data_IF_271570504249
#
_entry.id   IF_271570504249
#
_cell.length_a   1.000
_cell.length_b   1.000
_cell.length_c   1.000
_cell.angle_alpha   90.00
_cell.angle_beta   90.00
_cell.angle_gamma   90.00
#
_symmetry.space_group_name_H-M   'P 1'
#
loop_
_entity.id
_entity.type
_entity.pdbx_description
1 polymer ?
#
# COMPACT_ATOMS: atom_id res chain seq x y z
N UNK A 1 19.73 -11.19 -9.72
CA UNK A 1 18.49 -10.82 -9.43
C UNK A 1 18.37 -11.16 -8.00
N UNK A 2 18.76 -10.49 -7.00
CA UNK A 2 18.81 -10.63 -5.66
C UNK A 2 17.53 -10.81 -5.01
N UNK A 3 17.80 -12.39 -4.28
CA UNK A 3 16.03 -12.70 -4.02
C UNK A 3 16.32 -12.32 -2.24
N UNK A 4 14.79 -11.45 -2.22
CA UNK A 4 14.39 -11.24 -0.60
C UNK A 4 14.38 -12.49 -0.16
N UNK A 5 14.61 -12.17 0.94
CA UNK A 5 14.31 -13.41 2.57
C UNK A 5 14.01 -13.00 3.59
N UNK A 6 13.10 -13.19 4.47
CA UNK A 6 12.22 -13.31 5.36
C UNK A 6 13.72 -12.92 7.04
N UNK A 7 13.64 -11.84 7.20
CA UNK A 7 14.82 -11.50 8.23
C UNK A 7 15.14 -12.66 8.91
N UNK A 8 13.64 -13.30 9.66
CA UNK A 8 13.90 -13.90 10.69
C UNK A 8 13.94 -15.44 10.23
N UNK A 9 13.80 -15.99 9.22
CA UNK A 9 13.33 -17.50 9.34
C UNK A 9 13.97 -17.80 7.85
N UNK A 10 14.72 -16.44 7.36
CA UNK A 10 15.25 -16.83 6.04
C UNK A 10 14.31 -17.36 4.81
N UNK A 11 13.27 -17.54 4.88
CA UNK A 11 12.16 -18.12 4.07
C UNK A 11 12.28 -16.83 2.46
N UNK A 12 12.61 -17.78 1.11
CA UNK A 12 12.77 -16.86 -0.01
C UNK A 12 11.09 -15.74 -0.42
N UNK A 13 11.10 -14.91 -0.19
CA UNK A 13 10.10 -13.69 -0.60
C UNK A 13 9.91 -13.28 -1.87
N UNK A 14 8.46 -13.43 -2.47
CA UNK A 14 8.60 -12.88 -3.84
C UNK A 14 7.27 -11.99 -3.61
N UNK A 15 7.67 -10.61 -4.19
CA UNK A 15 7.02 -9.76 -3.81
C UNK A 15 5.81 -9.62 -4.99
N UNK A 16 5.50 -10.83 -5.87
CA UNK A 16 4.21 -10.67 -6.61
C UNK A 16 2.93 -11.44 -5.73
N UNK A 17 3.62 -11.97 -4.92
CA UNK A 17 2.44 -12.81 -3.98
C UNK A 17 2.60 -12.07 -2.58
N UNK A 18 2.23 -10.67 -2.70
CA UNK A 18 2.62 -9.80 -1.89
C UNK A 18 1.40 -9.99 -0.56
N UNK A 19 0.16 -10.61 -1.00
CA UNK A 19 -0.51 -10.83 -0.26
C UNK A 19 -0.35 -11.84 1.36
N UNK A 20 0.70 -12.39 0.82
CA UNK A 20 1.39 -13.92 1.52
C UNK A 20 2.71 -13.07 2.87
N UNK A 21 2.79 -11.33 2.49
CA UNK A 21 3.88 -10.78 2.90
C UNK A 21 3.76 -9.34 3.79
N UNK A 22 4.50 -9.33 4.66
CA UNK A 22 4.26 -8.12 5.60
C UNK A 22 5.29 -7.15 5.52
N UNK A 23 4.95 -5.54 4.72
CA UNK A 23 6.02 -4.56 4.44
C UNK A 23 6.47 -4.04 5.42
N UNK A 24 7.19 -4.04 6.51
CA UNK A 24 7.59 -2.85 7.43
C UNK A 24 9.07 -2.59 7.80
N UNK A 25 9.99 -1.71 7.20
CA UNK A 25 11.14 -1.44 7.20
C UNK A 25 12.36 -2.47 6.48
N UNK A 26 11.27 -3.87 6.62
CA UNK A 26 12.23 -4.79 5.25
C UNK A 26 10.19 -5.92 5.48
N UNK A 27 11.16 -6.83 4.24
CA UNK A 27 10.13 -7.73 3.95
C UNK A 27 9.67 -8.74 4.40
N UNK A 28 8.66 -9.24 5.60
CA UNK A 28 9.02 -10.12 5.81
C UNK A 28 7.65 -11.49 5.75
N UNK A 29 7.92 -12.50 6.06
CA UNK A 29 6.95 -13.71 5.62
C UNK A 29 5.51 -13.39 6.79
N UNK A 30 4.24 -13.56 6.50
CA UNK A 30 3.41 -13.39 7.56
C UNK A 30 3.49 -14.54 8.51
N UNK A 31 3.86 -14.89 8.98
CA UNK A 31 4.51 -15.80 10.12
C UNK A 31 5.06 -15.37 11.08
N UNK A 32 6.63 -14.57 10.31
CA UNK A 32 7.08 -14.16 11.40
C UNK A 32 7.29 -12.42 11.86
N UNK A 33 6.36 -11.47 10.88
CA UNK A 33 5.60 -10.50 11.49
C UNK A 33 4.27 -10.28 10.94
N UNK A 34 3.70 -9.22 11.85
CA UNK A 34 1.93 -8.38 11.79
C UNK A 34 2.42 -7.30 11.69
N UNK A 35 1.47 -6.52 10.82
CA UNK A 35 1.28 -4.67 10.70
C UNK A 35 0.49 -4.59 12.07
N UNK A 36 1.19 -3.27 12.38
CA UNK A 36 0.89 -2.61 13.64
C UNK A 36 -0.80 -2.57 13.43
N UNK A 37 -1.52 -3.05 14.27
CA UNK A 37 -3.20 -2.68 14.19
C UNK A 37 -3.50 -1.09 13.39
N UNK A 38 -2.64 -0.24 14.05
CA UNK A 38 -3.38 0.98 13.55
C UNK A 38 -3.16 1.39 12.59
N UNK A 39 -2.36 0.92 11.20
CA UNK A 39 -2.12 0.97 10.08
C UNK A 39 -3.04 0.13 9.56
N UNK A 40 -3.68 -0.31 9.48
CA UNK A 40 -5.42 -1.51 9.37
C UNK A 40 -6.38 -0.94 9.74
N UNK A 41 -6.37 0.16 10.78
CA UNK A 41 -7.80 1.21 10.59
C UNK A 41 -8.19 1.83 9.68
N UNK A 42 -9.60 2.01 9.60
CA UNK A 42 -10.29 2.79 8.19
C UNK A 42 -9.97 3.92 8.92
N UNK A 43 -9.60 5.14 7.51
CA UNK A 43 -9.53 6.22 8.10
C UNK A 43 -10.50 6.91 6.94
N UNK A 44 -10.50 8.12 7.35
CA UNK A 44 -11.41 9.28 6.50
C UNK A 44 -10.56 9.73 4.80
N UNK A 45 -10.82 9.77 3.56
CA UNK A 45 -10.52 10.03 2.91
C UNK A 45 -9.09 11.24 2.67
N UNK A 46 -10.16 12.58 3.57
CA UNK A 46 -9.38 13.83 4.05
C UNK A 46 -7.96 13.51 5.01
N UNK A 47 -8.20 12.59 5.52
CA UNK A 47 -7.16 12.07 6.79
C UNK A 47 -6.00 11.30 5.55
N UNK A 48 -6.49 10.43 4.81
CA UNK A 48 -5.52 9.93 3.90
C UNK A 48 -4.73 10.72 2.83
N UNK A 49 -5.58 11.88 2.60
CA UNK A 49 -4.92 12.75 1.68
C UNK A 49 -3.77 13.50 2.30
N UNK A 50 -3.81 13.71 4.06
CA UNK A 50 -3.11 14.95 4.41
C UNK A 50 -2.13 13.78 4.85
N UNK A 51 -2.11 12.49 5.07
CA UNK A 51 -1.20 11.27 4.94
C UNK A 51 -0.32 11.39 3.49
N UNK A 52 -0.82 11.33 2.60
CA UNK A 52 -0.31 11.40 1.35
C UNK A 52 0.93 12.24 1.05
N UNK A 53 0.08 13.63 1.08
CA UNK A 53 1.21 15.02 1.12
C UNK A 53 2.28 15.06 2.10
N UNK A 54 2.05 14.77 3.34
CA UNK A 54 3.46 14.64 4.43
C UNK A 54 3.95 13.17 3.69
N UNK A 55 3.97 11.78 3.00
CA UNK A 55 4.17 10.74 2.59
C UNK A 55 5.24 11.63 1.38
N UNK A 56 4.68 12.65 0.37
CA UNK A 56 5.35 12.67 -0.83
C UNK A 56 5.76 13.82 -0.21
N UNK A 57 5.75 14.66 0.44
CA UNK A 57 6.42 15.60 1.18
C UNK A 57 8.12 14.79 1.25
N UNK A 58 7.50 13.97 2.54
CA UNK A 58 8.94 13.28 3.00
C UNK A 58 9.85 12.34 2.15
N UNK A 59 9.48 11.71 0.97
CA UNK A 59 9.84 10.93 0.64
C UNK A 59 10.80 11.72 -1.07
N UNK A 60 10.47 13.21 -1.14
CA UNK A 60 10.47 13.86 -2.12
C UNK A 60 9.91 13.55 -3.40
N UNK A 61 8.61 13.28 -3.43
CA UNK A 61 7.83 13.07 -4.34
C UNK A 61 6.84 13.56 -4.58
N UNK A 62 6.95 14.17 -6.28
CA UNK A 62 5.54 14.93 -6.72
C UNK A 62 3.99 14.16 -6.20
N UNK A 63 3.38 15.55 -5.65
CA UNK A 63 1.94 15.32 -4.90
C UNK A 63 1.38 14.36 -5.84
N UNK A 64 0.69 13.44 -4.71
CA UNK A 64 -0.43 12.57 -5.31
C UNK A 64 -2.23 12.62 -4.91
N UNK A 65 -3.03 12.81 -5.51
CA UNK A 65 -4.48 12.90 -5.57
C UNK A 65 -5.06 12.02 -4.77
N UNK A 66 -5.45 11.80 -4.04
CA UNK A 66 -6.66 10.65 -4.08
C UNK A 66 -7.65 10.88 -4.56
N UNK A 67 -8.67 10.04 -4.97
CA UNK A 67 -9.94 10.13 -5.66
C UNK A 67 -10.68 9.16 -4.76
N UNK A 68 -11.95 9.31 -5.19
CA UNK A 68 -13.31 8.36 -4.69
C UNK A 68 -14.20 8.16 -6.05
N UNK A 69 -14.76 7.17 -6.07
CA UNK A 69 -15.73 6.41 -7.20
C UNK A 69 -17.10 7.04 -6.18
N UNK A 70 -17.65 8.01 -7.30
CA UNK A 70 -19.13 8.73 -6.75
C UNK A 70 -20.00 7.61 -6.36
N UNK A 71 -19.79 6.44 -7.85
CA UNK A 71 -20.55 5.06 -8.29
C UNK A 71 -20.17 3.97 -7.12
N UNK A 72 -19.48 4.13 -6.23
CA UNK A 72 -19.04 2.54 -5.15
C UNK A 72 -20.68 2.46 -4.22
N UNK A 73 -21.48 3.63 -3.36
CA UNK A 73 -21.97 3.62 -2.98
C UNK A 73 -23.00 2.42 -3.50
N UNK A 74 -23.90 2.93 -4.73
CA UNK A 74 -24.91 2.43 -5.50
C UNK A 74 -24.41 1.10 -5.76
N UNK A 75 -23.21 0.73 -6.54
CA UNK A 75 -23.04 -0.74 -6.56
C UNK A 75 -21.60 -1.12 -6.09
N UNK A 76 -21.48 -1.35 -4.77
CA UNK A 76 -20.47 -2.26 -4.00
C UNK A 76 -19.88 -3.02 -4.88
N UNK A 77 -20.88 -4.40 -6.14
CA UNK A 77 -20.50 -5.49 -6.65
C UNK A 77 -19.51 -5.75 -7.61
N UNK A 78 -19.59 -4.16 -8.29
CA UNK A 78 -18.82 -4.61 -9.67
C UNK A 78 -16.72 -4.31 -9.17
N UNK A 79 -16.87 -4.54 -7.78
CA UNK A 79 -15.10 -4.41 -7.40
C UNK A 79 -15.03 -5.47 -6.81
N UNK A 80 -15.93 -6.52 -6.60
CA UNK A 80 -15.68 -8.05 -6.29
C UNK A 80 -14.99 -8.69 -7.78
N UNK A 81 -14.23 -9.38 -7.67
CA UNK A 81 -13.46 -10.58 -8.73
C UNK A 81 -13.17 -12.16 -7.81
N UNK A 82 -14.80 -12.84 -7.85
CA UNK A 82 -14.80 -13.57 -7.14
C UNK A 82 -15.02 -13.94 -6.13
N UNK A 83 -14.16 -14.15 -5.11
CA UNK A 83 -13.49 -13.64 -3.27
C UNK A 83 -12.91 -12.49 -2.81
N UNK A 84 -12.08 -12.24 -4.51
CA UNK A 84 -11.25 -10.97 -3.65
C UNK A 84 -12.43 -9.48 -4.08
N UNK A 85 -11.68 -8.60 -3.37
CA UNK A 85 -12.26 -6.86 -2.98
C UNK A 85 -10.73 -6.18 -3.64
N UNK A 86 -11.48 -5.12 -4.97
CA UNK A 86 -10.76 -4.34 -5.36
C UNK A 86 -10.31 -3.03 -3.91
N UNK A 87 -9.38 -3.13 -3.43
CA UNK A 87 -9.19 -2.32 -2.27
C UNK A 87 -8.49 -0.77 -3.04
N UNK A 88 -8.06 -0.46 -3.96
CA UNK A 88 -7.51 0.62 -4.29
C UNK A 88 -6.91 0.54 -5.68
N UNK A 89 -6.20 1.35 -6.85
CA UNK A 89 -5.83 1.64 -7.76
C UNK A 89 -4.91 2.37 -8.07
N UNK A 90 -3.74 2.84 -8.27
CA UNK A 90 -2.96 3.66 -8.78
C UNK A 90 -3.16 3.97 -10.20
N UNK A 91 -2.95 5.49 -10.33
CA UNK A 91 -3.29 5.86 -12.23
C UNK A 91 -1.88 6.63 -12.23
N UNK A 92 -0.60 6.37 -13.10
CA UNK A 92 0.58 6.62 -13.13
C UNK A 92 0.34 8.13 -14.44
N UNK A 93 -0.97 7.80 -15.82
CA UNK A 93 -0.87 9.04 -16.13
C UNK A 93 -1.86 10.27 -14.91
N UNK A 94 -2.43 9.81 -14.19
CA UNK A 94 -2.88 10.97 -13.62
C UNK A 94 -2.35 11.28 -12.24
N UNK A 95 -1.68 10.75 -12.08
CA UNK A 95 -0.53 10.78 -10.46
C UNK A 95 -2.10 10.52 -9.23
N UNK A 96 -2.42 10.02 -9.49
CA UNK A 96 -3.92 9.76 -8.59
C UNK A 96 -4.20 7.95 -7.72
N UNK A 97 -4.56 8.07 -6.78
CA UNK A 97 -4.94 6.96 -6.26
C UNK A 97 -6.53 7.09 -6.05
N UNK A 98 -7.27 6.06 -6.96
CA UNK A 98 -8.51 5.68 -6.22
C UNK A 98 -8.56 4.33 -5.32
N UNK A 99 -9.72 5.00 -4.33
CA UNK A 99 -9.25 4.24 -2.91
C UNK A 99 -11.53 3.77 -3.01
N UNK A 100 -11.55 2.36 -2.49
CA UNK A 100 -12.74 2.18 -2.02
C UNK A 100 -12.57 1.40 -0.81
N UNK A 101 -13.93 1.69 -0.08
CA UNK A 101 -14.41 1.39 1.65
C UNK A 101 -14.37 -0.20 1.24
N UNK A 102 -13.27 -0.64 1.69
CA UNK A 102 -12.70 -1.03 2.72
C UNK A 102 -10.77 -1.32 2.62
N UNK A 103 -10.48 -0.52 1.29
CA UNK A 103 -9.19 0.23 1.35
C UNK A 103 -8.56 1.18 2.28
N UNK A 104 -9.65 2.22 2.55
CA UNK A 104 -9.32 3.56 3.31
C UNK A 104 -8.44 3.05 4.58
N UNK A 105 -7.44 2.85 4.12
CA UNK A 105 -6.14 2.19 5.18
C UNK A 105 -5.15 2.85 5.06
N UNK A 106 -3.94 3.22 6.40
CA UNK A 106 -2.58 3.43 5.71
C UNK A 106 -1.83 2.10 5.11
N UNK A 107 -2.00 1.49 5.10
CA UNK A 107 -1.19 0.24 4.50
C UNK A 107 -1.69 0.30 3.28
N UNK A 108 -3.04 0.13 3.02
CA UNK A 108 -3.13 0.71 1.30
C UNK A 108 -2.82 1.65 0.45
N UNK A 109 -2.66 2.41 1.42
CA UNK A 109 -2.02 3.97 0.93
C UNK A 109 -0.43 3.46 0.27
N UNK A 110 -0.04 3.11 1.51
CA UNK A 110 1.35 2.72 1.31
C UNK A 110 1.90 1.98 0.32
N UNK A 111 0.95 1.09 -0.35
CA UNK A 111 0.72 0.21 -1.26
C UNK A 111 0.70 0.83 -3.11
N UNK A 112 -0.16 1.79 -2.85
CA UNK A 112 -0.04 2.49 -3.94
C UNK A 112 0.86 3.26 -4.26
N UNK A 113 1.10 4.08 -3.02
CA UNK A 113 2.25 5.02 -3.30
C UNK A 113 3.40 4.67 -3.96
N UNK A 114 3.64 3.36 -3.75
CA UNK A 114 5.00 2.83 -3.94
C UNK A 114 4.86 2.05 -5.33
N UNK A 115 3.82 2.04 -6.20
CA UNK A 115 3.35 1.89 -7.70
C UNK A 115 3.71 2.97 -8.00
N UNK A 116 3.27 4.24 -7.92
CA UNK A 116 3.44 5.53 -8.12
C UNK A 116 5.06 6.04 -7.87
N UNK A 117 5.22 5.45 -6.53
CA UNK A 117 6.94 6.16 -6.53
C UNK A 117 7.75 5.02 -7.13
N UNK A 118 7.91 4.38 -7.77
CA UNK A 118 8.76 3.18 -8.92
C UNK A 118 8.52 3.13 -9.77
N UNK A 119 7.08 3.55 -10.44
CA UNK A 119 6.66 3.12 -11.64
C UNK A 119 6.76 1.73 -12.04
N UNK A 120 6.78 0.41 -11.07
CA UNK A 120 6.87 -0.50 -11.06
C UNK A 120 5.67 -0.99 -10.63
N UNK A 121 5.35 -2.87 -10.88
CA UNK A 121 4.48 -3.79 -10.37
C UNK A 121 4.98 -4.03 -9.21
N UNK A 122 4.42 -5.67 -8.69
CA UNK A 122 5.13 -5.91 -7.79
C UNK A 122 6.96 -6.60 -7.64
N UNK A 123 7.31 -6.23 -7.54
CA UNK A 123 9.42 -5.84 -7.93
C UNK A 123 10.16 -5.91 -6.56
N UNK A 124 10.89 -6.22 -6.53
CA UNK A 124 11.95 -5.84 -5.20
C UNK A 124 11.60 -4.60 -4.63
N UNK A 125 11.85 -3.58 -5.88
CA UNK A 125 12.51 -2.43 -5.81
C UNK A 125 10.83 -2.13 -5.32
N UNK A 126 9.70 -2.17 -6.01
CA UNK A 126 8.66 -1.71 -5.18
C UNK A 126 8.22 -2.49 -3.76
N UNK A 127 8.90 -3.67 -3.01
CA UNK A 127 8.67 -3.98 -2.09
C UNK A 127 8.95 -3.19 -1.21
N UNK A 128 10.54 -3.51 -1.05
CA UNK A 128 11.67 -2.48 -0.38
C UNK A 128 11.14 -0.82 -0.36
N UNK A 129 10.34 -0.35 -1.20
CA UNK A 129 9.25 1.10 -1.08
C UNK A 129 8.57 0.72 -0.23
N UNK A 130 7.84 0.09 -0.57
CA UNK A 130 6.43 -0.43 0.65
C UNK A 130 6.62 -0.04 1.66
N UNK A 131 7.93 -1.24 2.11
CA UNK A 131 8.14 -1.39 3.56
C UNK A 131 9.07 -0.23 4.15
N UNK A 132 9.41 0.27 3.29
CA UNK A 132 9.94 1.75 4.22
C UNK A 132 9.05 2.81 4.04
N UNK A 133 7.66 3.18 3.52
CA UNK A 133 6.69 4.10 3.27
C UNK A 133 6.29 3.34 4.75
N UNK A 134 5.67 2.23 5.04
CA UNK A 134 4.95 1.28 6.33
C UNK A 134 5.89 2.05 7.23
N UNK A 135 7.04 1.36 7.43
CA UNK A 135 7.76 2.20 8.42
C UNK A 135 7.97 3.58 8.75
N UNK A 136 7.72 3.98 8.02
CA UNK A 136 8.32 5.63 7.94
C UNK A 136 6.58 6.20 8.71
N UNK A 137 5.47 5.74 8.31
CA UNK A 137 4.40 6.03 8.77
C UNK A 137 3.76 5.69 9.79
N UNK A 138 3.99 4.48 10.57
CA UNK A 138 4.18 3.37 11.52
C UNK A 138 4.97 4.12 13.00
N UNK A 139 6.21 5.12 12.32
CA UNK A 139 6.66 5.41 13.22
C UNK A 139 6.04 7.01 14.02
N UNK A 140 5.02 6.93 13.09
CA UNK A 140 4.17 8.47 13.64
C UNK A 140 2.94 8.61 13.62
N UNK A 141 2.34 7.15 13.68
CA UNK A 141 0.94 6.97 14.46
C UNK A 141 0.76 7.32 16.06
#
# INVERSE_FOLDING_TARGET
>A
MTQLHCPKCGLPLDPTRHGDLVFDGQVWCLHCQVYDARLLESRSISELQSWTDRICQAFNQEPVRLEHDPAFLPDPQKYWDGATFLLAEADHGRRSIMLHPPGHRLVTLCHELAHLFTGQDHTETWALTFAALTAWVKARL
#
